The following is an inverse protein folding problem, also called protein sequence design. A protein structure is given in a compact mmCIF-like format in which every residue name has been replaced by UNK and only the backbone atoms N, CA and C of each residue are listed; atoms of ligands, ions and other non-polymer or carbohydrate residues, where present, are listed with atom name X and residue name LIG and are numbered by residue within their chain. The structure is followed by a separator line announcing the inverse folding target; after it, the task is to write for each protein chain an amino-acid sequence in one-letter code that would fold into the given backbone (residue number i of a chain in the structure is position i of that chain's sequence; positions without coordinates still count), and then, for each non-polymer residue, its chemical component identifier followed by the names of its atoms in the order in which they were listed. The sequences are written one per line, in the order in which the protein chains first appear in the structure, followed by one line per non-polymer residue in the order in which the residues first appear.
data_IF_600823052288
#
_entry.id   IF_600823052288
#
_cell.length_a   1.000
_cell.length_b   1.000
_cell.length_c   1.000
_cell.angle_alpha   90.00
_cell.angle_beta   90.00
_cell.angle_gamma   90.00
#
_symmetry.space_group_name_H-M   'P 1'
#
loop_
_entity.id
_entity.type
_entity.pdbx_description
1 polymer ?
#
# COMPACT_ATOMS: atom_id res chain seq x y z
N UNK A 1 29.26 -51.16 12.53
CA UNK A 1 28.48 -49.89 12.05
C UNK A 1 29.19 -48.61 12.81
N UNK A 2 29.47 -48.47 13.84
CA UNK A 2 30.05 -47.13 14.55
C UNK A 2 31.43 -46.58 13.63
N UNK A 3 32.35 -47.56 13.82
CA UNK A 3 33.43 -47.28 12.80
C UNK A 3 33.28 -47.17 10.95
N UNK A 4 32.66 -47.60 11.02
CA UNK A 4 32.36 -47.34 9.22
C UNK A 4 31.71 -46.16 9.21
N UNK A 5 30.97 -45.32 9.69
CA UNK A 5 30.11 -44.20 10.00
C UNK A 5 31.50 -42.78 9.99
N UNK A 6 32.04 -43.19 11.16
CA UNK A 6 33.06 -42.46 11.32
C UNK A 6 34.14 -42.25 10.37
N UNK A 7 34.28 -43.38 9.54
CA UNK A 7 35.78 -43.60 8.53
C UNK A 7 34.59 -42.42 7.50
N UNK A 8 33.60 -43.00 6.45
CA UNK A 8 32.54 -41.99 5.98
C UNK A 8 32.56 -40.84 5.83
N UNK A 9 32.17 -39.96 7.47
CA UNK A 9 32.07 -38.75 7.60
C UNK A 9 33.68 -38.07 7.41
N UNK A 10 34.91 -38.91 8.03
CA UNK A 10 35.97 -37.93 7.61
C UNK A 10 36.01 -38.35 6.35
N UNK A 11 35.77 -39.23 5.29
CA UNK A 11 35.79 -39.15 3.87
C UNK A 11 35.37 -38.48 3.20
N UNK A 12 33.77 -37.63 3.86
CA UNK A 12 33.34 -36.69 3.13
C UNK A 12 33.83 -35.78 4.02
N UNK A 13 34.15 -35.00 4.84
CA UNK A 13 35.08 -34.16 5.25
C UNK A 13 36.10 -33.62 4.96
N UNK A 14 36.72 -34.65 4.27
CA UNK A 14 38.13 -34.96 3.35
C UNK A 14 38.05 -34.10 1.73
N UNK A 15 37.21 -34.68 1.05
CA UNK A 15 36.27 -34.49 0.30
C UNK A 15 36.46 -32.95 -0.05
N UNK A 16 35.27 -32.39 0.74
CA UNK A 16 34.98 -31.08 1.33
C UNK A 16 35.74 -30.41 1.03
N UNK A 17 37.03 -30.41 1.99
CA UNK A 17 37.95 -29.58 2.05
C UNK A 17 39.23 -29.45 0.79
N UNK A 18 39.10 -30.42 0.27
CA UNK A 18 39.81 -30.44 -1.14
C UNK A 18 39.20 -29.50 -2.04
N UNK A 19 37.71 -29.49 -2.47
CA UNK A 19 36.84 -28.53 -2.95
C UNK A 19 36.98 -27.33 -2.51
N UNK A 20 36.85 -27.13 -1.21
CA UNK A 20 37.03 -25.73 -0.96
C UNK A 20 38.31 -25.11 -0.97
N UNK A 21 39.63 -25.96 -1.03
CA UNK A 21 40.90 -25.59 -1.11
C UNK A 21 40.99 -25.00 -2.85
N UNK A 22 40.54 -25.89 -3.69
CA UNK A 22 40.61 -25.56 -4.96
C UNK A 22 39.52 -24.36 -5.27
N UNK A 23 38.46 -24.13 -4.57
CA UNK A 23 37.62 -22.85 -5.48
C UNK A 23 38.46 -22.07 -4.82
N UNK A 24 39.26 -21.66 -3.44
CA UNK A 24 39.71 -21.16 -2.79
C UNK A 24 41.39 -20.44 -3.86
N UNK A 25 41.67 -21.13 -4.14
CA UNK A 25 42.80 -20.87 -5.28
C UNK A 25 42.04 -20.57 -6.73
N UNK A 26 40.99 -20.95 -7.14
CA UNK A 26 40.32 -20.59 -8.72
C UNK A 26 39.99 -19.02 -8.12
N UNK A 27 39.34 -18.56 -6.73
CA UNK A 27 39.11 -17.32 -6.63
C UNK A 27 40.27 -16.45 -6.82
N UNK A 28 41.34 -17.03 -6.03
CA UNK A 28 42.39 -15.75 -5.59
C UNK A 28 43.54 -15.59 -7.12
N UNK A 29 43.10 -16.46 -7.78
CA UNK A 29 43.52 -16.58 -9.67
C UNK A 29 42.77 -15.35 -10.43
N UNK A 30 41.27 -15.88 -10.39
CA UNK A 30 40.71 -14.18 -10.65
C UNK A 30 41.16 -13.09 -10.05
N UNK A 31 41.18 -12.76 -9.01
CA UNK A 31 41.54 -12.00 -8.22
C UNK A 31 42.71 -11.09 -8.77
N UNK A 32 43.74 -12.26 -8.37
CA UNK A 32 45.01 -11.43 -9.10
C UNK A 32 45.04 -11.13 -10.49
N UNK A 33 44.16 -12.14 -11.38
CA UNK A 33 44.50 -11.16 -12.90
C UNK A 33 43.26 -9.89 -12.86
N UNK A 34 42.33 -9.59 -12.44
CA UNK A 34 41.66 -8.66 -12.61
C UNK A 34 42.68 -7.42 -11.99
N UNK A 35 43.52 -7.62 -10.53
CA UNK A 35 43.88 -6.55 -10.23
C UNK A 35 44.83 -5.77 -11.00
N UNK A 36 45.77 -6.49 -11.88
CA UNK A 36 46.74 -6.30 -12.99
C UNK A 36 46.39 -6.10 -14.43
N UNK A 37 45.10 -6.62 -14.69
CA UNK A 37 44.33 -6.26 -15.93
C UNK A 37 44.10 -4.69 -16.66
N UNK A 38 43.79 -5.10 -18.02
CA UNK A 38 43.32 -3.38 -18.69
C UNK A 38 41.62 -3.39 -18.25
N UNK A 39 40.51 -2.32 -18.36
CA UNK A 39 39.59 -2.13 -18.19
C UNK A 39 38.70 -3.09 -19.27
N UNK A 40 38.74 -3.30 -20.05
CA UNK A 40 38.57 -4.67 -21.10
C UNK A 40 38.32 -5.57 -20.60
N UNK A 41 39.37 -6.11 -20.16
CA UNK A 41 39.82 -7.76 -19.63
C UNK A 41 39.66 -7.60 -18.30
N UNK A 42 39.22 -6.57 -17.65
CA UNK A 42 38.81 -6.87 -16.52
C UNK A 42 37.20 -6.97 -16.54
N UNK A 43 36.46 -6.27 -17.52
CA UNK A 43 35.11 -6.27 -18.02
C UNK A 43 35.11 -8.17 -18.05
N UNK A 44 35.76 -8.28 -18.83
CA UNK A 44 35.56 -9.87 -19.18
C UNK A 44 35.88 -10.81 -18.30
N UNK A 45 36.91 -10.90 -17.30
CA UNK A 45 36.83 -11.47 -15.70
C UNK A 45 36.22 -11.70 -15.24
N UNK A 46 35.19 -10.36 -15.06
CA UNK A 46 33.71 -10.11 -14.14
C UNK A 46 32.59 -11.18 -15.09
N UNK A 47 32.75 -11.12 -16.23
CA UNK A 47 31.46 -11.56 -17.26
C UNK A 47 31.59 -13.48 -16.86
N UNK A 48 33.40 -13.66 -16.99
CA UNK A 48 33.46 -15.08 -16.90
C UNK A 48 32.87 -15.42 -15.81
N UNK A 49 33.16 -14.66 -14.49
CA UNK A 49 33.14 -15.14 -13.26
C UNK A 49 31.62 -15.31 -13.24
N UNK A 50 30.95 -14.52 -13.44
CA UNK A 50 29.24 -14.17 -13.79
C UNK A 50 28.65 -15.26 -14.20
N UNK A 51 29.33 -16.08 -15.22
CA UNK A 51 29.10 -16.92 -16.23
C UNK A 51 29.02 -18.54 -16.04
N UNK A 52 30.05 -18.10 -14.86
CA UNK A 52 30.89 -20.01 -14.61
C UNK A 52 30.13 -20.69 -14.10
N UNK A 53 30.21 -21.69 -13.91
CA UNK A 53 29.58 -22.72 -13.12
C UNK A 53 30.48 -23.22 -12.30
N UNK A 54 31.45 -22.33 -11.22
CA UNK A 54 32.62 -22.14 -10.44
C UNK A 54 31.94 -22.73 -8.87
N UNK A 55 32.01 -23.45 -8.25
CA UNK A 55 31.71 -24.26 -7.12
C UNK A 55 32.89 -22.93 -5.64
N UNK A 56 33.16 -21.90 -6.59
CA UNK A 56 34.14 -20.80 -5.55
C UNK A 56 32.73 -19.52 -5.56
N UNK A 57 32.85 -18.99 -3.97
CA UNK A 57 32.37 -18.21 -3.93
C UNK A 57 33.06 -16.94 -4.53
N UNK A 58 32.61 -16.09 -6.09
CA UNK A 58 33.11 -14.92 -6.41
C UNK A 58 32.97 -13.67 -5.75
N UNK A 59 31.85 -13.64 -4.71
CA UNK A 59 31.33 -12.66 -3.87
C UNK A 59 32.90 -11.15 -4.02
N UNK A 60 34.02 -12.25 -3.17
CA UNK A 60 35.09 -11.07 -2.95
C UNK A 60 35.68 -10.95 -4.05
N UNK A 61 35.65 -10.77 -5.26
CA UNK A 61 35.40 -10.82 -7.18
C UNK A 61 34.68 -9.54 -7.12
N UNK A 62 33.84 -9.49 -7.16
CA UNK A 62 33.00 -8.45 -7.64
C UNK A 62 32.93 -7.70 -6.59
N UNK A 63 33.08 -7.41 -5.21
CA UNK A 63 33.68 -6.52 -4.28
C UNK A 63 34.86 -5.85 -4.66
N UNK A 64 35.64 -6.55 -4.88
CA UNK A 64 37.00 -5.76 -5.83
C UNK A 64 36.75 -4.68 -6.34
N UNK A 65 35.89 -5.73 -7.34
CA UNK A 65 35.36 -4.45 -8.79
C UNK A 65 35.02 -3.68 -8.75
N UNK A 66 33.80 -3.23 -7.38
CA UNK A 66 33.39 -2.57 -7.27
C UNK A 66 34.26 -1.13 -6.31
N UNK A 67 35.16 -1.58 -5.16
CA UNK A 67 35.83 -0.76 -4.42
C UNK A 67 36.98 -0.12 -5.88
N UNK A 68 37.26 -1.03 -6.94
CA UNK A 68 38.20 -0.58 -7.91
C UNK A 68 37.79 0.76 -8.35
N UNK A 69 36.27 0.67 -8.64
CA UNK A 69 35.14 1.87 -9.06
C UNK A 69 35.49 2.87 -8.43
N UNK A 70 35.28 2.63 -7.27
CA UNK A 70 34.87 3.89 -6.00
C UNK A 70 35.94 4.96 -5.85
N UNK A 71 37.58 3.72 -6.01
CA UNK A 71 38.54 4.20 -5.32
C UNK A 71 39.15 5.00 -6.93
N UNK A 72 38.76 4.55 -7.93
CA UNK A 72 38.83 5.55 -9.46
C UNK A 72 37.54 6.58 -9.91
N UNK A 73 37.10 7.36 -8.77
CA UNK A 73 35.79 7.85 -9.01
C UNK A 73 36.24 9.07 -9.53
N UNK A 74 36.97 9.76 -9.33
CA UNK A 74 37.34 10.79 -10.65
C UNK A 74 37.63 10.00 -12.12
N UNK A 75 37.61 9.17 -12.38
CA UNK A 75 37.74 8.78 -13.94
C UNK A 75 36.80 7.82 -14.57
N UNK A 76 35.84 8.07 -13.62
CA UNK A 76 34.30 7.22 -14.21
C UNK A 76 33.15 7.95 -14.93
N UNK A 77 33.43 9.19 -14.66
CA UNK A 77 32.95 10.31 -15.67
C UNK A 77 33.83 10.27 -17.17
N UNK A 78 34.99 9.74 -17.17
CA UNK A 78 35.97 9.79 -18.40
C UNK A 78 35.31 8.88 -19.51
N UNK A 79 35.09 7.63 -18.68
CA UNK A 79 35.29 6.30 -19.31
C UNK A 79 34.18 4.94 -18.88
N UNK A 80 33.31 5.14 -19.86
CA UNK A 80 32.08 4.22 -19.20
C UNK A 80 32.53 3.03 -18.97
N UNK A 81 33.63 2.42 -19.48
CA UNK A 81 34.00 1.08 -18.66
C UNK A 81 33.94 1.14 -17.03
N UNK A 82 34.49 2.25 -16.33
CA UNK A 82 34.01 2.42 -15.09
C UNK A 82 32.32 2.13 -14.62
N UNK A 83 31.71 2.22 -15.25
CA UNK A 83 29.97 2.09 -14.72
C UNK A 83 29.93 0.94 -14.95
N UNK A 84 30.20 0.33 -16.03
CA UNK A 84 30.08 -1.31 -16.60
C UNK A 84 30.77 -2.25 -15.35
N UNK A 85 31.89 -1.85 -15.15
CA UNK A 85 32.63 -2.49 -13.87
C UNK A 85 31.50 -2.44 -12.84
N UNK A 86 31.44 -1.50 -12.31
CA UNK A 86 30.77 -1.49 -10.90
C UNK A 86 29.21 -1.94 -11.43
N UNK A 87 28.11 -1.66 -12.53
CA UNK A 87 27.03 -2.44 -12.85
C UNK A 87 27.48 -3.90 -12.61
N UNK A 88 28.16 -4.85 -13.19
CA UNK A 88 28.63 -6.13 -12.87
C UNK A 88 28.50 -6.61 -11.64
N UNK A 89 29.33 -6.14 -11.02
CA UNK A 89 30.01 -6.13 -10.23
C UNK A 89 28.76 -5.79 -8.63
N UNK A 90 28.01 -4.73 -8.41
CA UNK A 90 26.63 -4.50 -7.78
C UNK A 90 25.38 -5.75 -8.35
N UNK A 91 25.43 -5.87 -9.69
CA UNK A 91 24.36 -6.67 -9.70
C UNK A 91 24.78 -8.52 -9.32
N UNK A 92 26.26 -8.55 -9.27
CA UNK A 92 26.84 -9.95 -8.75
C UNK A 92 26.56 -10.10 -7.16
N UNK A 93 27.01 -8.94 -6.84
CA UNK A 93 26.88 -8.94 -5.45
C UNK A 93 25.19 -9.63 -5.03
N UNK A 94 24.47 -8.27 -5.27
CA UNK A 94 23.34 -8.59 -5.17
C UNK A 94 22.60 -9.94 -5.32
N UNK A 95 22.54 -10.92 -6.64
CA UNK A 95 22.51 -11.84 -7.17
C UNK A 95 22.73 -13.25 -5.67
N UNK A 96 24.06 -12.89 -5.86
CA UNK A 96 24.75 -13.78 -4.94
C UNK A 96 24.42 -13.71 -3.37
N UNK A 97 23.70 -12.64 -2.78
CA UNK A 97 23.53 -12.36 -1.55
C UNK A 97 24.75 -12.13 -0.63
N UNK A 98 25.75 -11.62 -1.30
CA UNK A 98 27.12 -11.82 -0.97
C UNK A 98 27.19 -10.42 0.33
N UNK A 99 26.80 -10.54 1.34
CA UNK A 99 26.55 -9.72 2.75
C UNK A 99 28.11 -8.62 2.75
N UNK A 100 29.29 -9.05 2.76
CA UNK A 100 30.45 -8.77 2.57
C UNK A 100 30.28 -7.24 2.13
N UNK A 101 29.67 -7.73 0.96
CA UNK A 101 30.11 -6.10 -0.34
C UNK A 101 29.31 -5.21 0.25
N UNK A 102 28.26 -5.46 1.25
CA UNK A 102 26.84 -3.96 1.39
C UNK A 102 27.53 -2.97 1.32
N UNK A 103 28.95 -2.58 2.48
CA UNK A 103 29.27 -1.09 2.28
C UNK A 103 30.44 -0.82 1.09
N UNK A 104 30.92 -2.07 0.33
CA UNK A 104 31.21 -1.53 -0.88
C UNK A 104 30.01 -0.49 -2.10
N UNK A 105 28.85 -1.41 -1.89
CA UNK A 105 27.86 -1.23 -2.68
C UNK A 105 27.39 -0.01 -2.25
N UNK A 106 26.97 0.28 -1.28
CA UNK A 106 26.59 1.57 -0.53
C UNK A 106 27.62 2.64 -0.90
N UNK A 107 29.15 2.60 -0.62
CA UNK A 107 30.16 3.42 -1.17
C UNK A 107 29.78 3.78 -2.85
N UNK A 108 29.98 2.78 -3.43
CA UNK A 108 29.57 3.18 -5.03
C UNK A 108 28.00 3.66 -5.38
N UNK A 109 26.80 3.41 -4.55
CA UNK A 109 25.47 4.14 -4.48
C UNK A 109 26.02 5.47 -4.29
N UNK A 110 26.57 5.89 -3.52
CA UNK A 110 27.02 7.69 -3.22
C UNK A 110 28.07 8.14 -3.90
N UNK A 111 28.79 7.50 -4.48
CA UNK A 111 30.37 8.60 -5.32
C UNK A 111 29.51 8.22 -6.81
N UNK A 112 28.57 7.65 -7.22
CA UNK A 112 28.14 7.38 -8.80
C UNK A 112 27.04 8.53 -9.22
N UNK A 113 27.21 8.93 -10.03
CA UNK A 113 25.76 9.94 -10.91
C UNK A 113 25.16 9.44 -11.57
N UNK A 114 25.60 8.23 -12.35
CA UNK A 114 25.09 7.01 -13.22
C UNK A 114 24.02 6.75 -12.71
N UNK A 115 23.09 7.03 -13.85
CA UNK A 115 21.22 6.94 -13.43
C UNK A 115 21.26 4.44 -13.43
N UNK A 116 21.97 3.83 -14.27
CA UNK A 116 22.14 2.23 -14.62
C UNK A 116 22.61 2.05 -13.20
N UNK A 117 23.83 2.27 -12.84
CA UNK A 117 24.89 2.17 -11.57
C UNK A 117 24.05 2.10 -10.41
N UNK A 118 23.51 3.30 -10.28
CA UNK A 118 22.62 3.80 -8.95
C UNK A 118 21.80 2.57 -8.74
N UNK A 119 20.83 2.50 -9.80
CA UNK A 119 19.42 1.76 -10.07
C UNK A 119 20.47 -0.31 -9.59
N UNK A 120 21.27 -0.34 -10.29
CA UNK A 120 21.77 -1.78 -9.88
C UNK A 120 22.40 -2.13 -8.45
N UNK A 121 23.23 -0.42 -7.95
CA UNK A 121 23.45 -0.89 -6.67
C UNK A 121 22.46 -0.96 -5.64
N UNK A 122 20.96 0.06 -6.00
CA UNK A 122 19.99 0.11 -5.26
C UNK A 122 19.58 -1.35 -4.94
N UNK A 123 19.29 -1.93 -6.38
CA UNK A 123 19.12 -3.77 -6.31
C UNK A 123 19.65 -4.18 -5.60
N UNK A 124 21.13 -4.10 -5.30
CA UNK A 124 22.06 -5.16 -4.96
C UNK A 124 21.46 -4.59 -3.46
N UNK A 125 21.80 -3.77 -2.72
CA UNK A 125 21.40 -3.08 -1.40
C UNK A 125 20.36 -3.67 -0.75
N UNK A 126 18.86 -3.76 -1.69
CA UNK A 126 17.69 -4.43 -1.09
C UNK A 126 18.01 -6.27 -0.65
N UNK A 127 19.05 -6.20 -1.32
CA UNK A 127 18.97 -8.06 -0.75
C UNK A 127 20.26 -8.32 0.65
N UNK A 128 21.49 -7.62 -0.10
CA UNK A 128 22.89 -7.81 0.75
C UNK A 128 22.14 -7.08 2.39
N UNK A 129 21.65 -5.80 1.72
CA UNK A 129 21.18 -4.90 3.19
C UNK A 129 19.92 -5.61 4.31
N UNK A 130 19.70 -6.65 4.35
CA UNK A 130 18.76 -7.59 4.80
C UNK A 130 19.31 -7.55 6.33
N UNK A 131 18.18 -6.77 7.07
CA UNK A 131 18.74 -6.89 8.66
C UNK A 131 19.45 -5.69 9.20
N UNK A 132 20.17 -4.90 8.25
CA UNK A 132 20.94 -3.63 8.32
C UNK A 132 20.22 -2.53 8.59
N UNK A 133 20.08 -1.76 9.88
CA UNK A 133 19.36 -0.72 9.97
C UNK A 133 19.68 0.35 9.00
N UNK A 134 21.41 0.59 9.31
CA UNK A 134 22.31 1.69 8.70
C UNK A 134 21.85 1.56 6.96
N UNK A 135 22.07 0.85 6.31
CA UNK A 135 21.35 0.91 4.71
C UNK A 135 19.77 0.71 4.48
N UNK A 136 18.98 0.17 5.26
CA UNK A 136 17.68 0.90 5.53
C UNK A 136 17.27 2.33 5.29
N UNK A 137 18.30 2.99 6.75
CA UNK A 137 17.69 4.16 7.25
C UNK A 137 18.38 5.24 5.82
N UNK A 138 19.53 4.82 5.21
CA UNK A 138 20.15 5.40 4.02
C UNK A 138 19.36 5.65 3.25
N UNK A 139 18.62 4.36 2.55
CA UNK A 139 17.84 4.01 1.42
C UNK A 139 16.33 5.04 1.79
N UNK A 140 15.95 5.20 2.77
CA UNK A 140 14.93 5.52 3.22
C UNK A 140 15.11 7.15 3.32
N UNK A 141 16.12 7.65 3.70
CA UNK A 141 16.77 9.09 3.40
C UNK A 141 17.04 9.00 2.01
N UNK A 142 17.35 8.60 1.14
CA UNK A 142 17.34 9.01 -0.27
C UNK A 142 16.17 9.23 -1.04
N UNK A 143 15.15 7.83 -0.75
CA UNK A 143 13.66 8.05 -1.32
C UNK A 143 13.34 9.35 -0.66
N UNK A 144 13.07 9.45 0.66
CA UNK A 144 12.84 10.74 1.39
C UNK A 144 13.13 12.11 1.02
N UNK A 145 14.39 12.21 0.35
CA UNK A 145 15.05 13.42 -0.53
C UNK A 145 14.43 13.52 -1.66
N UNK A 146 13.68 12.51 -2.57
CA UNK A 146 13.51 12.23 -3.72
C UNK A 146 11.98 12.51 -3.71
N UNK A 147 11.23 12.24 -2.62
CA UNK A 147 10.21 12.40 -2.63
C UNK A 147 9.84 13.84 -2.24
N UNK A 148 10.51 15.09 -1.36
CA UNK A 148 10.83 16.39 -1.06
C UNK A 148 10.96 16.95 -3.00
N UNK A 149 11.81 16.21 -3.41
CA UNK A 149 12.24 17.08 -5.26
C UNK A 149 10.72 16.96 -6.12
N UNK A 150 10.32 15.82 -5.45
CA UNK A 150 9.30 15.69 -6.26
C UNK A 150 7.39 16.65 -6.16
N UNK A 151 7.48 16.42 -4.64
CA UNK A 151 6.71 17.62 -4.10
C UNK A 151 7.06 19.18 -4.16
N UNK A 152 8.31 19.12 -4.92
CA UNK A 152 8.31 20.69 -5.20
C UNK A 152 8.65 20.52 -6.72
N UNK A 153 7.87 19.51 -7.92
CA UNK A 153 7.84 19.64 -9.01
C UNK A 153 9.11 19.40 -9.78
N UNK A 154 9.95 18.56 -8.90
CA UNK A 154 10.91 17.92 -9.64
C UNK A 154 11.05 16.55 -9.83
N UNK A 155 10.97 15.62 -11.36
CA UNK A 155 11.04 14.43 -11.71
C UNK A 155 12.28 13.57 -11.12
N UNK A 156 12.02 13.28 -10.04
CA UNK A 156 13.15 12.15 -10.04
C UNK A 156 13.44 11.29 -11.20
N UNK A 157 15.22 10.58 -11.08
CA UNK A 157 15.52 9.80 -12.11
C UNK A 157 14.01 8.66 -11.97
N UNK A 158 13.11 7.82 -13.20
CA UNK A 158 12.26 6.82 -12.76
C UNK A 158 13.00 5.56 -12.46
N UNK A 159 14.36 5.36 -12.88
CA UNK A 159 15.04 3.90 -13.22
C UNK A 159 15.52 3.75 -11.27
N UNK A 160 16.15 4.95 -11.27
CA UNK A 160 17.28 5.14 -9.78
C UNK A 160 15.70 4.86 -8.65
N UNK A 161 14.59 5.63 -8.67
CA UNK A 161 13.53 5.81 -7.48
C UNK A 161 13.19 4.17 -7.72
N UNK A 162 12.61 3.65 -8.24
CA UNK A 162 11.88 2.48 -8.84
C UNK A 162 12.67 1.12 -8.50
N UNK A 163 14.32 1.37 -8.57
CA UNK A 163 15.07 0.01 -7.45
C UNK A 163 15.42 0.28 -6.13
N UNK A 164 15.07 1.86 -5.75
CA UNK A 164 15.40 2.74 -4.24
C UNK A 164 13.77 1.81 -3.90
N UNK A 165 12.69 1.99 -4.38
CA UNK A 165 11.72 1.77 -3.47
C UNK A 165 11.64 0.07 -3.68
N UNK A 166 12.00 -0.85 -4.80
CA UNK A 166 12.03 -2.12 -4.77
C UNK A 166 12.63 -2.76 -3.41
N UNK A 167 13.76 -2.12 -3.68
CA UNK A 167 14.89 -2.57 -2.34
C UNK A 167 14.37 -2.33 -1.21
N UNK A 168 13.89 -1.06 -0.96
CA UNK A 168 13.31 -0.78 0.62
C UNK A 168 11.64 -2.11 0.62
N UNK A 169 10.94 -1.95 -0.38
CA UNK A 169 10.10 -3.17 -0.82
C UNK A 169 10.75 -5.00 -0.21
N UNK A 170 12.01 -4.88 -0.30
CA UNK A 170 12.22 -6.84 -0.14
C UNK A 170 12.82 -6.43 1.07
N UNK A 171 13.46 -5.20 1.26
CA UNK A 171 14.08 -5.03 2.95
C UNK A 171 12.86 -5.48 3.81
N UNK A 172 11.77 -4.77 3.55
CA UNK A 172 10.57 -5.50 4.21
C UNK A 172 10.20 -4.28 5.30
N UNK A 173 11.35 -4.00 5.93
CA UNK A 173 11.55 -2.63 7.56
C UNK A 173 10.25 -2.05 7.84
N UNK A 174 9.69 -2.17 8.88
CA UNK A 174 8.38 -1.37 9.04
C UNK A 174 8.95 0.35 9.09
N UNK A 175 10.42 0.90 9.72
CA UNK A 175 10.86 2.27 9.06
C UNK A 175 10.78 2.65 7.88
N UNK A 176 10.80 2.23 6.63
CA UNK A 176 10.14 2.23 5.38
C UNK A 176 8.58 2.67 5.10
N UNK A 177 8.08 2.54 5.90
CA UNK A 177 6.65 2.44 5.84
C UNK A 177 6.40 4.15 5.59
N UNK A 178 6.89 5.38 5.95
CA UNK A 178 6.92 6.65 5.89
C UNK A 178 7.06 7.24 4.46
N UNK A 179 7.87 6.57 4.35
CA UNK A 179 9.04 7.24 2.60
C UNK A 179 8.35 6.61 1.65
N UNK A 180 7.47 5.14 1.72
CA UNK A 180 6.77 4.29 0.81
C UNK A 180 5.49 5.29 0.56
N UNK A 181 4.45 5.25 1.86
CA UNK A 181 3.52 5.83 1.72
C UNK A 181 3.68 7.21 0.85
N UNK A 182 4.57 8.05 1.66
CA UNK A 182 4.98 9.78 1.25
C UNK A 182 5.27 9.14 -0.64
N UNK A 183 5.56 8.24 -0.94
CA UNK A 183 5.80 8.20 -2.40
C UNK A 183 4.70 7.70 -3.19
N UNK A 184 3.48 6.87 -2.48
CA UNK A 184 2.42 6.55 -3.14
C UNK A 184 1.29 7.79 -3.13
N UNK A 185 1.09 8.51 -2.31
CA UNK A 185 0.44 9.96 -1.99
C UNK A 185 1.11 10.84 -3.15
N UNK A 186 2.50 10.66 -3.65
CA UNK A 186 3.16 11.99 -4.65
C UNK A 186 2.21 11.21 -5.68
N UNK A 187 2.43 9.88 -6.24
CA UNK A 187 1.99 9.47 -7.65
C UNK A 187 3.09 9.96 -8.35
N UNK A 188 4.08 9.39 -8.46
CA UNK A 188 5.18 9.57 -9.52
C UNK A 188 4.82 9.00 -11.06
N UNK A 189 3.57 8.90 -11.29
CA UNK A 189 2.75 8.52 -12.44
C UNK A 189 2.68 6.95 -11.99
N UNK A 190 2.11 6.08 -12.74
CA UNK A 190 1.31 5.20 -12.85
C UNK A 190 1.68 4.00 -12.74
N UNK A 191 3.20 3.73 -13.23
CA UNK A 191 3.88 2.78 -13.00
C UNK A 191 4.79 2.54 -11.94
N UNK A 192 5.09 4.25 -11.46
CA UNK A 192 6.41 4.33 -10.27
C UNK A 192 5.24 3.94 -8.79
N UNK A 193 4.32 4.59 -9.00
CA UNK A 193 3.11 4.56 -8.05
C UNK A 193 2.40 3.07 -7.67
N UNK A 194 2.52 2.22 -8.74
CA UNK A 194 2.50 0.90 -8.83
C UNK A 194 3.52 0.03 -7.64
N UNK A 195 4.72 0.40 -8.36
CA UNK A 195 5.88 -0.10 -7.89
C UNK A 195 6.24 0.55 -6.09
N UNK A 196 5.61 1.51 -5.62
CA UNK A 196 5.75 2.13 -4.46
C UNK A 196 4.80 1.75 -3.58
N UNK A 197 3.36 0.86 -4.13
CA UNK A 197 2.02 0.22 -3.45
C UNK A 197 2.86 -0.82 -3.35
N UNK A 198 3.29 -1.48 -4.18
CA UNK A 198 3.87 -2.87 -3.86
C UNK A 198 4.61 -3.27 -2.42
N UNK A 199 5.90 -2.06 -2.94
CA UNK A 199 7.20 -2.01 -1.72
C UNK A 199 5.93 -1.72 -0.94
N UNK A 200 5.56 -0.61 -0.37
CA UNK A 200 4.39 -0.39 0.85
C UNK A 200 3.67 -1.96 1.45
N UNK A 201 3.43 -2.32 0.29
CA UNK A 201 2.49 -3.58 0.64
C UNK A 201 3.80 -4.94 1.29
N UNK A 202 4.71 -4.90 0.75
CA UNK A 202 5.83 -6.04 1.28
C UNK A 202 6.24 -5.39 2.72
N UNK A 203 6.07 -4.07 3.22
CA UNK A 203 6.38 -3.98 4.51
C UNK A 203 5.75 -5.19 5.64
N UNK A 204 6.51 -5.52 6.19
CA UNK A 204 6.64 -6.01 7.83
C UNK A 204 6.03 -5.33 9.04
N UNK A 205 5.26 -6.33 9.71
CA UNK A 205 4.72 -5.54 10.84
C UNK A 205 3.30 -6.06 10.89
N UNK A 206 2.67 -4.62 12.10
CA UNK A 206 1.05 -3.91 12.48
C UNK A 206 0.74 -3.02 10.81
N UNK A 207 0.53 -3.54 10.24
CA UNK A 207 0.04 -2.83 9.19
C UNK A 207 -1.49 -1.99 9.30
N UNK A 208 -2.32 -2.30 10.16
CA UNK A 208 -3.43 -1.63 10.96
C UNK A 208 -2.33 -0.38 11.66
N UNK A 209 -1.66 -0.54 12.80
CA UNK A 209 -1.48 -0.05 13.57
C UNK A 209 -0.75 1.37 12.56
N UNK A 210 -0.36 1.10 11.37
CA UNK A 210 0.80 2.13 10.52
C UNK A 210 -0.02 2.96 9.88
N UNK A 211 -1.66 2.75 9.17
CA UNK A 211 -2.58 2.91 8.78
C UNK A 211 -3.56 3.66 9.55
N UNK A 212 -3.35 3.25 11.17
CA UNK A 212 -4.06 3.77 12.27
C UNK A 212 -3.58 5.11 12.54
N UNK A 213 -2.17 5.26 12.57
CA UNK A 213 -1.41 6.55 12.96
C UNK A 213 -1.18 7.57 11.49
N UNK A 214 -1.89 7.56 10.53
CA UNK A 214 -1.85 7.95 9.27
C UNK A 214 -3.10 8.45 9.00
N UNK A 215 -4.32 7.77 9.66
CA UNK A 215 -5.64 7.91 9.47
C UNK A 215 -5.53 9.04 10.65
N UNK A 216 -4.82 8.69 11.87
CA UNK A 216 -5.03 10.01 13.05
C UNK A 216 -4.26 11.46 12.96
N UNK A 217 -3.28 11.18 12.18
CA UNK A 217 -2.29 12.51 12.27
C UNK A 217 -1.97 13.31 11.00
N UNK A 218 -2.11 12.81 9.95
CA UNK A 218 -1.76 13.07 8.80
C UNK A 218 -3.09 14.36 8.00
N UNK A 219 -2.62 15.03 7.54
CA UNK A 219 -3.49 15.58 6.75
C UNK A 219 -4.52 14.92 5.98
N UNK A 220 -5.72 15.30 5.19
CA UNK A 220 -6.71 15.08 5.17
C UNK A 220 -6.64 14.38 3.23
N UNK A 221 -5.65 14.40 2.79
CA UNK A 221 -5.12 13.54 1.55
C UNK A 221 -4.86 12.32 2.00
N UNK A 222 -4.22 12.58 3.12
CA UNK A 222 -3.11 11.42 3.33
C UNK A 222 -4.14 10.24 4.43
N UNK A 223 -4.79 10.83 5.00
CA UNK A 223 -5.84 10.06 5.87
C UNK A 223 -7.01 9.16 4.64
N UNK A 224 -7.24 9.94 3.76
CA UNK A 224 -8.05 9.27 2.71
C UNK A 224 -7.57 8.23 1.88
N UNK A 225 -6.12 8.05 1.40
CA UNK A 225 -5.02 7.48 0.66
C UNK A 225 -5.48 5.99 1.97
N UNK A 226 -5.05 7.03 2.98
CA UNK A 226 -4.75 5.50 4.09
C UNK A 226 -6.27 4.24 4.09
N UNK A 227 -7.30 5.22 4.20
CA UNK A 227 -8.70 4.49 4.79
C UNK A 227 -9.19 4.14 3.19
N UNK A 228 -8.38 4.46 1.64
CA UNK A 228 -8.69 3.59 0.50
C UNK A 228 -8.01 2.07 0.95
N UNK A 229 -6.55 2.37 1.35
CA UNK A 229 -5.63 1.41 1.12
C UNK A 229 -6.29 0.42 2.39
N UNK A 230 -6.76 1.01 3.93
CA UNK A 230 -6.84 0.01 4.28
C UNK A 230 -8.35 -1.24 4.02
N UNK A 231 -9.52 -0.45 3.12
CA UNK A 231 -10.28 -0.89 2.66
C UNK A 231 -9.65 -2.32 1.65
N UNK A 232 -8.89 -1.92 0.71
CA UNK A 232 -8.66 -2.78 -0.52
C UNK A 232 -7.40 -3.65 0.20
N UNK A 233 -7.15 -3.46 1.41
CA UNK A 233 -5.67 -4.44 1.56
C UNK A 233 -6.59 -6.04 1.68
N UNK A 234 -5.74 -6.83 1.03
CA UNK A 234 -5.47 -8.14 1.70
C UNK A 234 -4.85 -8.76 3.22
N UNK A 235 -4.02 -7.20 3.22
CA UNK A 235 -3.44 -8.18 4.42
C UNK A 235 -4.22 -7.87 6.03
N UNK A 236 -5.23 -6.97 5.89
CA UNK A 236 -5.77 -6.96 7.26
C UNK A 236 -7.52 -8.08 7.03
N UNK A 237 -7.62 -8.18 8.32
CA UNK A 237 -8.74 -8.82 8.30
C UNK A 237 -10.04 -7.27 8.58
N UNK A 238 -11.58 -8.15 8.15
CA UNK A 238 -12.88 -7.48 8.03
C UNK A 238 -12.69 -6.68 9.24
N UNK A 239 -12.58 -6.97 10.28
CA UNK A 239 -12.52 -6.29 11.90
C UNK A 239 -11.72 -4.98 12.10
N UNK A 240 -10.41 -5.03 11.08
CA UNK A 240 -9.33 -4.14 11.21
C UNK A 240 -9.75 -3.08 10.31
N UNK A 241 -9.94 -3.80 8.94
CA UNK A 241 -10.85 -2.24 8.00
C UNK A 241 -12.33 -1.90 8.69
N UNK A 242 -12.81 -2.31 9.33
CA UNK A 242 -14.29 -1.67 9.77
C UNK A 242 -13.77 -0.93 10.95
N UNK A 243 -12.67 -1.64 11.84
CA UNK A 243 -12.22 0.08 13.02
C UNK A 243 -11.82 1.26 12.23
N UNK A 244 -11.00 0.82 10.94
CA UNK A 244 -10.21 1.73 10.46
C UNK A 244 -11.09 2.80 9.86
N UNK A 245 -12.34 2.09 9.34
CA UNK A 245 -13.35 3.04 8.40
C UNK A 245 -14.19 3.57 9.69
N UNK A 246 -14.72 3.24 10.22
CA UNK A 246 -15.51 3.70 11.76
C UNK A 246 -14.62 5.03 11.92
N UNK A 247 -13.20 4.81 12.22
CA UNK A 247 -12.60 6.00 12.86
C UNK A 247 -12.42 7.16 11.58
N UNK A 248 -12.29 6.56 10.94
CA UNK A 248 -11.83 7.64 9.47
C UNK A 248 -13.86 8.41 9.18
N UNK A 249 -14.90 7.74 9.37
CA UNK A 249 -16.19 8.58 9.38
C UNK A 249 -16.28 8.99 10.89
N UNK A 250 -15.94 8.75 11.73
CA UNK A 250 -15.78 9.74 12.60
C UNK A 250 -14.89 11.22 12.79
N UNK A 251 -13.88 10.72 12.26
CA UNK A 251 -12.98 12.12 11.87
C UNK A 251 -13.58 13.05 10.65
N UNK A 252 -14.44 11.98 9.39
CA UNK A 252 -14.43 12.97 8.79
C UNK A 252 -16.23 13.41 9.16
N UNK A 253 -16.85 13.54 10.07
CA UNK A 253 -17.84 13.85 10.48
C UNK A 253 -17.71 15.01 11.33
N UNK A 254 -16.66 14.90 12.11
CA UNK A 254 -16.64 16.05 13.45
C UNK A 254 -15.07 16.93 13.35
N UNK A 255 -14.42 16.49 11.44
CA UNK A 255 -13.87 17.14 11.72
C UNK A 255 -14.18 18.54 10.29
N UNK A 256 -13.51 20.30 10.17
CA UNK A 256 -13.62 20.90 9.78
C UNK A 256 -12.94 21.80 8.25
N UNK A 257 -13.42 21.73 7.20
CA UNK A 257 -12.18 22.55 5.87
C UNK A 257 -12.53 23.81 5.69
N UNK A 258 -11.78 24.61 5.51
CA UNK A 258 -11.90 25.58 5.47
C UNK A 258 -12.17 25.77 3.86
N UNK A 259 -11.62 25.19 3.29
CA UNK A 259 -11.79 25.26 2.11
C UNK A 259 -12.37 24.55 0.80
N UNK A 260 -12.53 24.59 -0.58
CA UNK A 260 -13.99 23.29 -0.91
C UNK A 260 -13.26 22.35 -1.44
N UNK A 261 -12.33 21.95 -1.25
CA UNK A 261 -11.07 20.85 -1.87
C UNK A 261 -10.98 20.18 -0.86
N UNK A 262 -10.68 20.28 0.62
CA UNK A 262 -10.72 20.03 2.26
C UNK A 262 -12.11 19.30 2.52
N UNK A 263 -13.22 20.32 2.25
CA UNK A 263 -14.36 20.09 2.50
C UNK A 263 -15.14 18.95 1.34
N UNK A 264 -14.79 18.64 0.44
CA UNK A 264 -14.90 17.41 -0.59
C UNK A 264 -13.88 16.13 -0.17
N UNK A 265 -12.86 16.42 -0.17
CA UNK A 265 -12.20 15.20 0.85
C UNK A 265 -12.69 14.71 1.86
N UNK A 266 -13.48 15.62 3.40
CA UNK A 266 -14.11 14.86 4.21
C UNK A 266 -15.66 14.11 3.99
N UNK A 267 -16.10 14.83 2.52
CA UNK A 267 -17.35 13.99 1.75
C UNK A 267 -16.72 13.05 1.46
N UNK A 268 -15.89 12.81 0.51
CA UNK A 268 -15.33 11.62 -0.27
C UNK A 268 -14.84 10.49 1.07
N UNK A 269 -14.25 11.13 1.97
CA UNK A 269 -13.91 9.95 3.01
C UNK A 269 -15.12 9.30 3.47
N UNK A 270 -16.00 10.05 4.30
CA UNK A 270 -17.38 10.06 4.43
C UNK A 270 -17.99 9.01 3.71
N UNK A 271 -18.42 8.92 2.33
CA UNK A 271 -18.91 7.67 1.68
C UNK A 271 -17.88 7.03 1.57
N UNK A 272 -16.93 6.78 1.57
CA UNK A 272 -16.07 5.63 1.20
C UNK A 272 -15.65 4.56 2.75
N UNK A 273 -15.52 5.09 3.73
CA UNK A 273 -15.76 5.07 5.51
C UNK A 273 -17.32 4.19 5.21
N UNK A 274 -18.26 4.82 5.19
CA UNK A 274 -19.45 4.61 5.21
C UNK A 274 -19.40 3.05 4.28
N UNK A 275 -19.43 3.13 2.94
CA UNK A 275 -19.51 1.90 2.35
C UNK A 275 -18.66 0.93 2.84
N UNK A 276 -16.99 1.40 3.31
CA UNK A 276 -17.06 -0.03 3.78
C UNK A 276 -17.00 -0.63 5.02
N UNK A 277 -17.94 0.20 5.86
CA UNK A 277 -18.52 -0.32 7.06
C UNK A 277 -20.11 -1.15 6.78
N UNK A 278 -20.82 -0.91 5.39
CA UNK A 278 -21.77 -1.56 5.10
C UNK A 278 -21.19 -2.54 4.44
N UNK A 279 -20.57 -3.19 3.61
CA UNK A 279 -19.61 -4.42 3.14
C UNK A 279 -19.90 -5.20 4.41
N UNK A 280 -19.50 -5.01 5.18
CA UNK A 280 -19.10 -5.55 6.57
C UNK A 280 -19.76 -5.87 7.39
N UNK A 281 -21.26 -5.24 7.20
CA UNK A 281 -21.97 -5.14 7.84
C UNK A 281 -22.11 -4.53 9.66
N UNK A 282 -21.19 -3.54 9.92
CA UNK A 282 -20.65 -3.23 11.10
C UNK A 282 -21.48 -2.45 12.09
N UNK A 283 -22.22 -3.42 12.38
CA UNK A 283 -23.77 -2.41 13.32
C UNK A 283 -22.52 -1.86 14.40
N UNK A 284 -21.61 -1.89 15.05
CA UNK A 284 -21.22 -0.39 15.83
C UNK A 284 -21.08 0.91 15.80
N UNK A 285 -21.07 0.92 14.18
CA UNK A 285 -21.01 2.60 13.26
C UNK A 285 -22.36 2.63 13.36
N UNK A 286 -23.21 2.24 13.47
CA UNK A 286 -24.65 2.93 13.59
C UNK A 286 -24.68 4.26 13.56
N UNK A 287 -24.57 4.98 14.87
CA UNK A 287 -24.45 6.40 15.30
C UNK A 287 -23.84 7.05 14.21
N UNK A 288 -22.74 6.55 13.90
CA UNK A 288 -22.24 7.56 12.84
C UNK A 288 -23.01 7.48 11.41
N UNK A 289 -23.08 6.30 11.17
CA UNK A 289 -24.18 6.28 9.83
C UNK A 289 -25.24 6.98 9.91
N UNK A 290 -26.03 6.84 10.91
CA UNK A 290 -27.39 7.87 11.47
C UNK A 290 -26.81 8.86 11.15
N UNK A 291 -25.46 9.70 11.63
CA UNK A 291 -24.96 11.52 11.70
C UNK A 291 -24.74 11.54 9.68
N UNK A 292 -23.89 10.54 9.26
CA UNK A 292 -23.96 10.78 8.02
C UNK A 292 -25.10 10.54 7.12
N UNK A 293 -26.16 9.99 7.54
CA UNK A 293 -27.40 10.12 6.93
C UNK A 293 -28.10 11.52 6.69
N UNK A 294 -27.90 11.87 8.24
CA UNK A 294 -28.41 13.46 8.28
C UNK A 294 -27.62 14.40 7.60
N UNK A 295 -26.46 14.80 7.39
CA UNK A 295 -25.70 14.97 7.21
C UNK A 295 -26.00 15.40 5.97
N UNK A 296 -25.89 13.66 4.60
CA UNK A 296 -26.40 13.82 3.66
C UNK A 296 -27.63 14.22 2.82
N UNK A 297 -28.40 13.91 3.85
CA UNK A 297 -30.11 14.16 3.57
C UNK A 297 -29.75 16.31 3.31
N UNK A 298 -28.95 16.87 4.24
CA UNK A 298 -28.71 18.57 4.34
C UNK A 298 -28.01 18.97 2.95
N UNK A 299 -27.19 17.95 2.54
CA UNK A 299 -25.90 18.00 1.45
C UNK A 299 -27.11 17.80 0.07
N UNK A 300 -28.04 16.71 -0.20
CA UNK A 300 -28.44 16.59 -1.57
C UNK A 300 -29.52 17.87 -1.01
N UNK A 301 -30.17 18.15 -0.06
CA UNK A 301 -30.95 19.45 -0.20
C UNK A 301 -30.96 20.64 -0.97
N UNK A 302 -29.41 21.18 -0.85
CA UNK A 302 -28.47 22.32 -1.42
C UNK A 302 -28.28 21.84 -2.34
N UNK A 303 -28.23 20.62 -2.82
CA UNK A 303 -27.61 20.35 -4.32
C UNK A 303 -25.96 20.30 -4.63
N UNK A 304 -25.75 19.78 -3.21
CA UNK A 304 -24.21 19.77 -2.94
C UNK A 304 -23.97 17.79 -3.44
N UNK A 305 -24.53 17.26 -3.28
CA UNK A 305 -24.46 15.47 -3.49
C UNK A 305 -25.44 15.57 -4.99
N UNK A 306 -25.41 13.99 -5.59
CA UNK A 306 -26.55 13.56 -6.07
C UNK A 306 -27.78 13.35 -5.45
N UNK A 307 -28.44 12.56 -5.98
CA UNK A 307 -29.55 11.43 -5.33
C UNK A 307 -28.95 9.77 -5.54
N UNK A 308 -27.51 9.75 -5.81
CA UNK A 308 -27.12 7.96 -5.97
C UNK A 308 -26.54 8.26 -4.21
N UNK A 309 -25.88 9.03 -3.99
CA UNK A 309 -24.92 9.37 -2.41
C UNK A 309 -25.61 9.44 -1.45
N UNK A 310 -27.43 9.47 -1.83
CA UNK A 310 -28.18 9.69 -0.75
C UNK A 310 -28.85 8.11 -0.65
N UNK A 311 -28.98 7.65 -1.64
CA UNK A 311 -29.48 5.98 -2.12
C UNK A 311 -28.74 5.28 -1.29
N UNK A 312 -26.82 5.20 -1.51
CA UNK A 312 -25.87 4.53 -1.50
C UNK A 312 -26.18 4.81 0.60
N UNK A 313 -25.97 6.22 0.97
CA UNK A 313 -26.00 6.22 2.35
C UNK A 313 -27.07 5.60 3.07
N UNK A 314 -28.56 5.41 2.68
CA UNK A 314 -29.69 4.60 3.22
C UNK A 314 -29.48 3.20 2.74
N UNK A 315 -28.83 2.61 1.83
CA UNK A 315 -28.23 1.38 1.99
C UNK A 315 -27.32 1.16 2.78
N UNK A 316 -26.32 1.79 3.04
CA UNK A 316 -25.55 1.91 4.38
C UNK A 316 -26.03 1.82 5.50
N UNK A 317 -27.12 2.44 5.88
CA UNK A 317 -27.74 2.49 7.27
C UNK A 317 -28.84 1.27 7.20
N UNK A 318 -29.21 0.65 6.37
CA UNK A 318 -29.89 -0.52 5.94
C UNK A 318 -29.12 -1.85 6.59
N UNK A 319 -27.61 -1.76 5.63
CA UNK A 319 -27.15 -3.06 6.42
C UNK A 319 -26.18 -3.17 7.65
N UNK A 320 -26.54 -2.00 8.81
CA UNK A 320 -26.40 -2.20 10.16
C UNK A 320 -26.89 -3.00 10.46
N UNK A 321 -28.80 -2.87 10.23
CA UNK A 321 -29.31 -4.39 11.06
C UNK A 321 -29.01 -3.84 12.52
N UNK A 322 -29.33 -2.50 12.89
CA UNK A 322 -30.12 -2.54 14.29
C UNK A 322 -31.06 -1.73 14.31
N UNK A 323 -32.11 -1.85 15.34
CA UNK A 323 -33.29 -1.10 15.49
C UNK A 323 -32.93 0.66 15.51
N UNK A 324 -31.71 1.09 16.07
CA UNK A 324 -31.56 2.45 15.79
C UNK A 324 -31.61 3.00 13.91
N UNK A 325 -30.95 2.18 13.16
CA UNK A 325 -30.86 2.42 11.87
C UNK A 325 -32.48 2.29 11.32
N UNK A 326 -33.35 1.34 11.87
CA UNK A 326 -34.81 1.08 11.40
C UNK A 326 -35.72 2.52 12.52
N UNK A 327 -35.41 2.79 13.13
CA UNK A 327 -36.10 4.20 13.67
C UNK A 327 -35.47 4.98 12.87
N UNK A 328 -34.44 5.55 12.33
CA UNK A 328 -34.06 6.54 11.98
C UNK A 328 -34.59 6.98 10.52
N UNK A 329 -34.49 5.58 9.47
CA UNK A 329 -35.34 5.41 8.34
C UNK A 329 -36.51 5.51 8.29
N UNK A 330 -37.07 4.56 9.25
CA UNK A 330 -38.70 5.28 9.39
C UNK A 330 -39.16 6.80 10.21
N UNK A 331 -38.50 7.81 10.78
CA UNK A 331 -38.06 9.09 10.58
C UNK A 331 -38.06 9.84 9.52
N UNK A 332 -37.07 9.60 8.40
CA UNK A 332 -37.38 9.38 7.12
C UNK A 332 -38.40 9.53 6.43
N UNK A 333 -38.84 8.23 6.37
CA UNK A 333 -40.26 7.90 5.74
C UNK A 333 -41.52 8.71 6.20
N UNK A 334 -41.76 9.05 7.36
CA UNK A 334 -42.34 10.05 7.90
C UNK A 334 -42.30 11.65 7.20
N UNK A 335 -40.93 11.63 6.92
CA UNK A 335 -40.85 13.14 6.42
C UNK A 335 -41.47 13.36 5.33
N UNK A 336 -41.28 12.07 4.46
CA UNK A 336 -41.44 11.84 2.88
C UNK A 336 -43.15 11.52 2.66
N UNK A 337 -44.04 10.90 3.69
CA UNK A 337 -44.78 10.65 4.02
C UNK A 337 -45.71 12.06 4.09
N UNK A 338 -44.93 13.22 5.21
CA UNK A 338 -45.60 14.44 5.30
C UNK A 338 -45.90 15.23 4.00
N UNK A 339 -44.58 15.55 3.00
CA UNK A 339 -44.35 15.95 2.03
C UNK A 339 -45.46 15.32 0.51
N UNK A 340 -45.63 14.24 1.00
CA UNK A 340 -46.42 13.50 -0.21
C UNK A 340 -47.76 13.92 0.29
N UNK A 341 -48.23 13.69 1.51
CA UNK A 341 -49.99 14.63 2.06
C UNK A 341 -49.88 15.81 1.44
N UNK A 342 -48.82 16.92 1.88
CA UNK A 342 -49.38 17.93 1.63
C UNK A 342 -48.70 18.04 -0.12
N UNK A 343 -49.18 17.28 -0.99
CA UNK A 343 -49.29 17.50 -2.79
C UNK A 343 -47.88 17.75 -3.20
N UNK A 344 -47.00 17.44 -1.87
CA UNK A 344 -45.76 17.66 -3.19
C UNK A 344 -44.72 15.93 -3.16
N UNK A 345 -44.66 16.00 -4.65
CA UNK A 345 -44.09 15.29 -4.76
C UNK A 345 -42.28 14.84 -4.48
N UNK A 346 -42.16 13.29 -3.83
CA UNK A 346 -40.70 13.12 -3.70
C UNK A 346 -40.56 12.20 -4.39
N UNK A 347 -38.96 11.85 -4.62
CA UNK A 347 -38.50 11.29 -5.79
C UNK A 347 -38.53 9.83 -5.27
N UNK A 348 -39.80 8.63 -6.54
CA UNK A 348 -40.01 7.35 -6.25
C UNK A 348 -38.78 6.32 -5.97
N UNK A 349 -37.55 6.93 -6.36
CA UNK A 349 -36.72 5.78 -5.96
C UNK A 349 -35.82 6.18 -4.39
N UNK A 350 -36.00 7.27 -4.00
CA UNK A 350 -35.56 7.35 -2.92
C UNK A 350 -36.76 6.95 -1.84
N UNK A 351 -37.99 7.20 -2.18
CA UNK A 351 -39.34 6.49 -1.01
C UNK A 351 -38.98 4.97 -1.18
N UNK A 352 -38.70 4.42 -2.75
CA UNK A 352 -38.80 3.19 -2.68
C UNK A 352 -37.58 2.29 -1.49
N UNK A 353 -36.14 2.85 -2.35
CA UNK A 353 -35.08 2.61 -1.17
C UNK A 353 -35.28 2.82 0.06
N UNK A 354 -35.93 3.86 1.03
CA UNK A 354 -36.20 4.04 2.33
C UNK A 354 -37.24 2.76 2.54
N UNK A 355 -38.17 2.00 1.92
CA UNK A 355 -39.27 1.15 2.12
C UNK A 355 -38.55 -0.17 1.93
N UNK A 356 -37.66 -0.45 1.06
CA UNK A 356 -36.78 -1.84 0.79
C UNK A 356 -35.86 -1.69 1.89
N UNK A 357 -35.00 -0.95 2.70
CA UNK A 357 -34.68 -1.05 3.81
C UNK A 357 -35.51 -1.52 4.86
N UNK A 358 -36.39 -0.66 5.08
CA UNK A 358 -37.33 -0.90 6.26
C UNK A 358 -37.49 -2.25 6.55
N UNK A 359 -37.97 -2.90 4.96
CA UNK A 359 -38.61 -4.59 4.87
C UNK A 359 -37.09 -5.36 5.29
N UNK A 360 -35.98 -4.59 4.98
CA UNK A 360 -34.79 -6.09 4.96
C UNK A 360 -34.37 -5.69 6.59
N UNK A 361 -34.83 -4.86 7.52
CA UNK A 361 -34.63 -4.40 8.24
C UNK A 361 -35.51 -5.22 9.45
N UNK A 362 -36.75 -5.39 8.68
CA UNK A 362 -37.96 -6.31 9.36
C UNK A 362 -37.95 -5.77 10.89
N UNK A 363 -38.36 -4.66 11.14
CA UNK A 363 -37.81 -4.05 13.03
C UNK A 363 -39.57 -3.67 12.38
N UNK A 364 -40.53 -3.78 13.71
CA UNK A 364 -41.86 -3.36 13.88
C UNK A 364 -41.78 -2.10 14.38
N UNK A 365 -40.89 -0.98 14.26
CA UNK A 365 -41.46 0.20 14.52
C UNK A 365 -41.78 0.96 13.09
N UNK A 366 -42.11 0.37 12.01
CA UNK A 366 -41.74 0.93 10.74
C UNK A 366 -43.10 0.91 10.42
N UNK A 367 -43.78 -0.17 11.25
CA UNK A 367 -45.25 -0.85 10.87
C UNK A 367 -46.32 0.23 10.18
N UNK A 368 -46.39 1.27 10.93
CA UNK A 368 -47.62 2.34 10.95
C UNK A 368 -47.05 3.16 9.55
N UNK A 369 -45.76 3.55 9.55
CA UNK A 369 -45.83 4.54 8.79
C UNK A 369 -45.64 3.66 7.23
N UNK A 370 -45.20 2.30 7.26
CA UNK A 370 -45.19 1.18 5.91
C UNK A 370 -46.89 1.11 5.42
N UNK A 371 -47.74 0.99 6.54
CA UNK A 371 -49.20 0.67 6.41
C UNK A 371 -49.86 2.47 6.01
N UNK A 372 -49.09 3.54 6.83
CA UNK A 372 -49.59 4.80 5.95
C UNK A 372 -49.53 5.18 4.35
N UNK A 373 -48.06 5.10 3.78
CA UNK A 373 -48.07 4.69 2.69
C UNK A 373 -49.03 3.84 1.85
N UNK A 374 -49.82 3.12 1.91
CA UNK A 374 -50.42 2.70 1.00
C UNK A 374 -51.84 3.29 0.83
N UNK A 375 -52.52 4.73 1.85
CA UNK A 375 -53.43 4.99 1.24
C UNK A 375 -52.67 6.76 0.78
N UNK A 376 -51.53 6.86 0.56
CA UNK A 376 -50.63 8.69 -0.21
C UNK A 376 -50.74 7.73 -1.49
N UNK A 377 -50.82 9.38 -1.92
CA UNK A 377 -50.90 9.20 -3.55
C UNK A 377 -49.25 8.70 -3.90
N UNK A 378 -48.69 7.46 -3.75
CA UNK A 378 -47.43 7.21 -4.27
C UNK A 378 -47.74 6.37 -5.81
N UNK A 379 -46.67 5.90 -6.52
CA UNK A 379 -47.03 5.08 -7.50
C UNK A 379 -47.36 3.66 -7.01
N UNK A 380 -47.97 2.89 -7.56
CA UNK A 380 -48.42 1.72 -7.32
C UNK A 380 -47.15 0.68 -7.38
N UNK A 381 -45.89 0.71 -7.83
CA UNK A 381 -44.27 0.30 -7.41
C UNK A 381 -44.14 0.78 -6.47
N UNK A 382 -43.98 1.83 -5.54
CA UNK A 382 -44.19 2.34 -4.11
C UNK A 382 -45.09 1.73 -3.51
N UNK A 383 -45.93 1.45 -3.24
CA UNK A 383 -47.29 0.85 -2.74
C UNK A 383 -47.10 -0.69 -2.55
N UNK A 384 -46.34 -1.24 -3.72
CA UNK A 384 -45.94 -2.82 -3.93
C UNK A 384 -45.09 -2.98 -2.77
N UNK A 385 -43.66 -1.85 -2.99
CA UNK A 385 -42.76 -2.19 -2.20
C UNK A 385 -42.98 -2.31 -0.62
N UNK A 386 -44.36 -0.99 -0.23
CA UNK A 386 -44.28 -1.08 1.29
C UNK A 386 -45.54 -2.19 1.72
N UNK A 387 -46.35 -3.16 0.81
CA UNK A 387 -46.70 -4.06 1.07
C UNK A 387 -45.71 -5.35 1.23
N UNK A 388 -44.72 -5.85 0.59
CA UNK A 388 -43.93 -6.25 0.96
C UNK A 388 -42.84 -6.09 1.92
N UNK A 389 -42.47 -5.01 2.57
CA UNK A 389 -42.32 -4.43 3.30
C UNK A 389 -42.59 -5.35 4.55
N UNK A 390 -44.19 -4.41 4.34
CA UNK A 390 -44.76 -5.02 5.70
C UNK A 390 -44.99 -6.56 6.40
N UNK A 391 -44.99 -7.24 5.30
CA UNK A 391 -44.81 -9.38 5.25
C UNK A 391 -43.70 -8.91 5.99
N UNK A 392 -42.61 -8.70 6.02
CA UNK A 392 -41.34 -9.11 6.25
C UNK A 392 -40.97 -8.58 8.02
N UNK A 393 -41.94 -7.53 8.75
CA UNK A 393 -41.60 -7.47 9.56
C UNK A 393 -41.88 -8.00 10.85
N UNK A 394 -40.72 -8.29 12.10
CA UNK A 394 -40.82 -9.70 12.70
C UNK A 394 -41.67 -8.91 14.19
N UNK A 395 -42.86 -9.59 14.79
CA UNK A 395 -43.46 -9.23 15.48
C UNK A 395 -42.54 -9.31 17.56
#
# INVERSE_FOLDING_TARGET
MRRALCMMMALLGAVAAAQAQDAQKILETFRRNFAIASLDVKIQILQDAAGGKTAADMGPLFQQAVDFVTDNAGLVSTDARFNQLAEIGAEQIGKMGFAAGRYSVWKLFKATADPQTLAKAAGALGVVGAGDPETISNLNRYVDSQNTLSASGKAPDGAVIAACLQALGKLGDPSSFPVLFSAVNLGYGDQLTAVARNALFAIRGDFAAMLLGVIKDRPLPEKKLALQMAIDSDKLTDDKKAQLAELALDISLHSSAADAAGKGTLRDMRFLAAAGLAARKWSHATPFIIEHLDMTIGEFDKGLVDRNHLLDTMNALGAMSTHDAAVRLTQFLVLINSYTEKGKAYDDQIVFTVIANLGALGDKVAFDDLMYTQYLTYSATVKKAARAALDKLKW
#
